data_IF_407109207531
#
_entry.id   IF_407109207531
#
_cell.length_a   1.000
_cell.length_b   1.000
_cell.length_c   1.000
_cell.angle_alpha   90.00
_cell.angle_beta   90.00
_cell.angle_gamma   90.00
#
_symmetry.space_group_name_H-M   'P 1'
#
loop_
_entity.id
_entity.type
_entity.pdbx_description
1 polymer ?
#
# COMPACT_ATOMS: atom_id res chain seq x y z
N UNK A 1 -9.46 7.20 -31.49
CA UNK A 1 -9.23 6.66 -30.27
C UNK A 1 -7.82 6.03 -30.48
N UNK A 2 -7.02 6.48 -29.61
CA UNK A 2 -5.63 6.02 -30.29
C UNK A 2 -5.13 4.81 -29.04
N UNK A 3 -5.06 3.74 -29.98
CA UNK A 3 -4.95 2.59 -29.17
C UNK A 3 -3.91 2.26 -28.36
N UNK A 4 -3.02 3.14 -28.11
CA UNK A 4 -1.64 2.91 -26.82
C UNK A 4 -2.83 3.07 -25.27
N UNK A 5 -3.67 4.58 -25.82
CA UNK A 5 -4.66 4.25 -24.20
C UNK A 5 -5.54 3.08 -24.01
N UNK A 6 -6.00 2.57 -25.17
CA UNK A 6 -6.56 1.36 -24.60
C UNK A 6 -5.67 0.81 -24.02
N UNK A 7 -4.53 0.40 -24.29
CA UNK A 7 -3.95 -0.60 -23.52
C UNK A 7 -3.89 -0.33 -22.19
N UNK A 8 -3.44 0.96 -21.86
CA UNK A 8 -2.94 1.96 -20.46
C UNK A 8 -4.33 1.48 -19.70
N UNK A 9 -5.48 1.91 -20.09
CA UNK A 9 -6.77 1.65 -19.60
C UNK A 9 -7.36 0.22 -18.97
N UNK A 10 -6.78 -0.96 -20.21
CA UNK A 10 -6.96 -2.21 -19.82
C UNK A 10 -6.20 -2.66 -18.57
N UNK A 11 -4.94 -2.32 -18.63
CA UNK A 11 -4.30 -2.74 -17.85
C UNK A 11 -4.17 -2.05 -16.47
N UNK A 12 -4.51 -0.40 -16.44
CA UNK A 12 -4.93 0.14 -15.30
C UNK A 12 -5.91 -0.73 -14.61
N UNK A 13 -7.32 -1.15 -15.22
CA UNK A 13 -8.25 -1.46 -14.68
C UNK A 13 -8.31 -3.04 -14.25
N UNK A 14 -7.18 -3.58 -14.76
CA UNK A 14 -6.89 -5.19 -14.64
C UNK A 14 -6.87 -5.56 -13.31
N UNK A 15 -6.65 -4.63 -12.17
CA UNK A 15 -6.48 -5.15 -10.91
C UNK A 15 -7.32 -4.19 -9.91
N UNK A 16 -8.34 -3.36 -10.78
CA UNK A 16 -9.61 -2.93 -10.35
C UNK A 16 -10.45 -3.61 -9.50
N UNK A 17 -11.10 -3.82 -8.02
CA UNK A 17 -12.11 -4.66 -7.48
C UNK A 17 -13.29 -3.95 -7.22
N UNK A 18 -14.23 -4.59 -8.14
CA UNK A 18 -15.73 -3.68 -7.96
C UNK A 18 -16.50 -4.10 -6.33
N UNK A 19 -16.33 -3.24 -5.76
CA UNK A 19 -17.14 -3.54 -3.98
C UNK A 19 -18.24 -2.75 -4.33
N UNK A 20 -19.48 -3.39 -4.13
CA UNK A 20 -21.07 -3.09 -3.57
C UNK A 20 -20.86 -2.64 -2.34
N UNK A 21 -21.62 -1.71 -1.70
CA UNK A 21 -21.97 -1.39 -0.54
C UNK A 21 -23.59 -0.99 -0.30
N UNK A 22 -23.81 -1.25 0.72
CA UNK A 22 -25.49 -1.12 1.00
C UNK A 22 -25.11 0.05 2.17
N UNK A 23 -26.83 0.50 1.97
CA UNK A 23 -26.77 1.82 3.18
C UNK A 23 -26.97 1.01 4.71
N UNK A 24 -26.54 1.60 5.82
CA UNK A 24 -26.56 0.85 6.79
C UNK A 24 -25.52 -0.28 6.88
N UNK A 25 -24.55 -0.56 5.91
CA UNK A 25 -23.33 -1.18 6.39
C UNK A 25 -22.21 -0.61 7.08
N UNK A 26 -21.73 -1.91 8.38
CA UNK A 26 -20.37 -1.13 8.59
C UNK A 26 -19.16 -1.29 7.71
N UNK A 27 -18.02 0.09 7.67
CA UNK A 27 -16.76 -0.20 7.32
C UNK A 27 -16.22 0.76 7.85
N UNK A 28 -15.12 0.56 8.01
CA UNK A 28 -13.93 0.69 8.53
C UNK A 28 -13.32 1.84 7.30
N UNK A 29 -12.74 3.39 8.29
CA UNK A 29 -12.29 4.82 7.09
C UNK A 29 -11.16 4.59 7.12
N UNK A 30 -9.97 4.80 6.08
CA UNK A 30 -8.43 4.96 6.22
C UNK A 30 -8.28 6.52 6.36
N UNK A 31 -7.64 6.79 7.61
CA UNK A 31 -7.22 8.53 7.84
C UNK A 31 -5.70 8.20 7.82
N UNK A 32 -4.75 8.73 7.36
CA UNK A 32 -3.70 8.84 6.96
C UNK A 32 -3.45 9.70 7.72
N UNK A 33 -3.85 10.62 8.36
CA UNK A 33 -2.92 12.06 9.38
C UNK A 33 -2.66 11.47 10.84
N UNK A 34 -2.21 11.89 11.08
CA UNK A 34 -1.61 11.10 12.45
C UNK A 34 -1.14 12.20 13.45
N UNK A 35 -2.09 12.32 14.59
CA UNK A 35 -1.95 13.59 15.36
C UNK A 35 -0.53 13.83 15.73
N UNK A 36 -0.16 14.92 16.53
CA UNK A 36 1.04 15.54 16.95
C UNK A 36 1.61 14.39 17.90
N UNK A 37 2.74 14.31 18.08
CA UNK A 37 3.95 13.13 18.85
C UNK A 37 3.37 11.41 18.79
N UNK A 38 2.46 11.33 17.58
CA UNK A 38 2.34 9.77 17.77
C UNK A 38 3.19 9.34 16.59
N UNK A 39 3.81 8.49 16.50
CA UNK A 39 5.18 7.48 15.57
C UNK A 39 3.87 6.80 14.45
N UNK A 40 4.01 7.38 13.40
CA UNK A 40 3.97 6.90 12.10
C UNK A 40 3.68 4.88 11.91
N UNK A 41 4.45 4.63 12.16
CA UNK A 41 4.83 2.74 12.11
C UNK A 41 3.47 2.24 13.05
N UNK A 42 3.61 2.86 14.06
CA UNK A 42 2.46 1.98 15.06
C UNK A 42 1.14 2.54 14.83
N UNK A 43 0.81 3.54 14.06
CA UNK A 43 -0.16 4.18 14.12
C UNK A 43 -1.50 3.13 13.11
N UNK A 44 -2.78 3.48 13.83
CA UNK A 44 -3.89 2.37 13.39
C UNK A 44 -4.11 3.48 12.08
N UNK A 45 -4.08 3.35 11.07
CA UNK A 45 -4.34 4.41 10.08
C UNK A 45 -5.95 3.92 10.04
N UNK A 46 -6.83 2.63 9.85
CA UNK A 46 -8.04 2.25 9.92
C UNK A 46 -8.61 2.56 11.17
N UNK A 47 -9.34 3.50 11.08
CA UNK A 47 -10.42 4.05 11.99
C UNK A 47 -12.06 3.07 12.28
N UNK A 48 -12.77 2.30 12.87
CA UNK A 48 -14.11 2.67 13.43
C UNK A 48 -14.96 1.97 12.48
N UNK A 49 -15.72 1.35 13.65
CA UNK A 49 -16.77 0.68 12.47
C UNK A 49 -17.86 2.11 11.93
N UNK A 50 -17.71 2.96 11.26
CA UNK A 50 -18.93 3.61 10.75
C UNK A 50 -19.75 2.91 9.52
N UNK A 51 -21.43 3.82 9.89
CA UNK A 51 -22.38 3.18 8.92
C UNK A 51 -22.39 3.84 7.83
N UNK A 52 -22.56 3.49 7.02
CA UNK A 52 -23.06 3.84 5.63
C UNK A 52 -24.46 4.58 5.86
N UNK A 53 -24.68 6.00 5.33
CA UNK A 53 -26.00 6.54 5.48
C UNK A 53 -26.54 6.44 4.28
N UNK A 54 -25.69 7.01 3.56
CA UNK A 54 -26.29 6.81 1.55
C UNK A 54 -25.15 6.76 0.78
N UNK A 55 -25.56 5.84 -0.43
CA UNK A 55 -24.70 6.01 -1.47
C UNK A 55 -24.88 6.73 -2.66
N UNK A 56 -24.06 7.35 -2.54
CA UNK A 56 -24.47 8.89 -3.76
C UNK A 56 -23.80 8.45 -5.17
N UNK A 57 -22.96 7.71 -5.10
CA UNK A 57 -22.45 7.32 -6.44
C UNK A 57 -21.29 5.56 -6.30
N UNK A 58 -20.96 4.96 -7.39
CA UNK A 58 -20.43 3.79 -7.00
C UNK A 58 -19.32 3.75 -6.80
N UNK A 59 -18.69 5.38 -6.57
CA UNK A 59 -17.16 5.66 -5.96
C UNK A 59 -17.55 6.57 -4.46
N UNK A 60 -18.19 6.71 -4.01
CA UNK A 60 -18.78 7.87 -3.35
C UNK A 60 -19.90 7.62 -2.62
N UNK A 61 -18.95 7.31 -0.82
CA UNK A 61 -20.56 7.10 -0.07
C UNK A 61 -20.62 8.48 1.31
N UNK A 62 -21.65 8.09 1.72
CA UNK A 62 -21.50 9.02 2.57
C UNK A 62 -21.52 8.40 4.06
N UNK A 63 -20.78 8.35 5.31
CA UNK A 63 -21.02 8.00 6.60
C UNK A 63 -20.78 8.93 7.40
N UNK A 64 -21.22 8.23 8.34
CA UNK A 64 -21.96 8.56 9.79
C UNK A 64 -21.01 8.32 10.44
N UNK A 65 -20.05 10.01 10.45
CA UNK A 65 -18.61 10.08 11.82
C UNK A 65 -19.92 10.90 13.05
N UNK A 66 -19.74 10.44 14.43
CA UNK A 66 -19.87 10.40 15.79
C UNK A 66 -21.52 11.14 15.02
N UNK A 67 -21.63 12.87 14.94
CA UNK A 67 -22.92 13.48 14.67
C UNK A 67 -22.75 14.62 13.38
N UNK A 68 -21.47 13.79 12.77
CA UNK A 68 -21.41 14.43 11.19
C UNK A 68 -21.70 13.42 10.13
N UNK A 69 -22.12 13.76 9.02
CA UNK A 69 -22.10 13.27 7.90
C UNK A 69 -20.96 13.72 7.13
N UNK A 70 -20.28 12.67 6.42
CA UNK A 70 -19.10 12.74 5.60
C UNK A 70 -19.03 11.78 4.32
N UNK A 71 -18.78 12.77 2.93
CA UNK A 71 -18.03 11.80 1.94
C UNK A 71 -17.08 11.24 1.63
N UNK A 72 -17.19 10.12 1.10
CA UNK A 72 -15.96 9.22 1.04
C UNK A 72 -16.12 8.50 0.20
N UNK A 73 -14.48 8.41 -0.40
CA UNK A 73 -14.45 7.73 -1.75
C UNK A 73 -14.37 6.44 -1.47
N UNK A 74 -15.03 5.05 -2.37
CA UNK A 74 -15.05 3.84 -1.71
C UNK A 74 -13.40 2.89 -1.62
N UNK A 75 -12.60 3.50 -2.49
CA UNK A 75 -10.81 3.19 -2.12
C UNK A 75 -10.25 3.20 -0.29
N UNK A 76 -10.70 4.37 0.24
CA UNK A 76 -10.67 4.95 1.71
C UNK A 76 -11.90 4.22 2.76
N UNK A 77 -12.44 3.15 2.31
CA UNK A 77 -13.40 1.85 3.09
C UNK A 77 -12.96 0.42 2.95
N UNK A 78 -13.39 0.03 4.20
CA UNK A 78 -13.50 -1.20 3.90
C UNK A 78 -14.25 -2.27 4.90
N UNK A 79 -15.23 -3.02 4.38
CA UNK A 79 -15.95 -3.73 5.00
C UNK A 79 -15.73 -4.01 6.58
N UNK A 80 -16.55 -3.54 7.49
CA UNK A 80 -16.24 -4.43 9.12
C UNK A 80 -16.54 -5.79 8.97
N UNK A 81 -15.64 -6.23 9.05
CA UNK A 81 -16.34 -8.21 9.47
C UNK A 81 -16.95 -8.46 10.56
N UNK A 82 -17.46 -8.57 11.01
CA UNK A 82 -17.90 -8.55 12.64
C UNK A 82 -16.88 -10.08 12.56
N UNK A 83 -16.48 -10.07 13.79
CA UNK A 83 -15.86 -11.10 14.70
C UNK A 83 -16.54 -12.57 14.80
N UNK A 84 -16.48 -13.54 14.18
CA UNK A 84 -17.23 -14.72 14.35
C UNK A 84 -17.49 -14.68 15.93
N UNK A 85 -18.29 -15.33 16.39
CA UNK A 85 -18.45 -15.71 18.02
C UNK A 85 -17.40 -17.23 17.51
N UNK A 86 -16.52 -16.57 18.76
CA UNK A 86 -15.99 -18.33 19.10
C UNK A 86 -16.62 -18.70 20.28
N UNK A 87 -17.41 -20.13 20.26
CA UNK A 87 -17.14 -20.73 21.12
C UNK A 87 -16.07 -20.79 22.33
N UNK A 88 -16.34 -20.57 23.33
CA UNK A 88 -15.50 -21.13 24.29
C UNK A 88 -14.53 -22.61 23.44
N UNK A 89 -13.18 -22.02 23.24
CA UNK A 89 -12.24 -23.76 23.58
C UNK A 89 -12.04 -23.78 25.06
N UNK A 90 -12.65 -24.85 25.55
CA UNK A 90 -12.42 -25.30 27.28
C UNK A 90 -10.72 -25.20 26.88
N UNK A 91 -10.05 -23.72 27.91
CA UNK A 91 -8.43 -24.18 28.47
C UNK A 91 -8.08 -25.16 28.73
N UNK A 92 -8.03 -26.40 27.94
CA UNK A 92 -7.03 -27.39 27.79
C UNK A 92 -6.03 -27.10 27.71
N UNK A 93 -5.23 -25.95 28.29
CA UNK A 93 -3.64 -26.09 27.82
C UNK A 93 -2.85 -27.54 28.12
N UNK A 94 -2.72 -28.42 27.83
CA UNK A 94 -1.98 -29.47 28.77
C UNK A 94 -0.51 -28.56 28.87
N UNK A 95 -0.56 -28.43 29.78
CA UNK A 95 0.72 -27.53 30.05
C UNK A 95 1.49 -29.24 30.96
N UNK A 96 2.03 -29.46 29.75
CA UNK A 96 2.78 -30.81 30.16
C UNK A 96 3.79 -30.87 31.49
N UNK A 97 3.78 -30.78 32.37
CA UNK A 97 4.14 -30.89 33.47
C UNK A 97 5.72 -31.43 33.21
N UNK A 98 5.99 -32.48 32.03
CA UNK A 98 7.17 -33.18 32.09
C UNK A 98 8.22 -32.44 30.88
N UNK A 99 7.78 -31.15 30.25
CA UNK A 99 9.11 -30.09 29.57
C UNK A 99 10.16 -29.81 30.49
N UNK A 100 10.34 -30.59 31.65
CA UNK A 100 11.87 -30.28 32.32
C UNK A 100 12.80 -31.48 31.28
N UNK A 101 13.12 -31.13 30.25
CA UNK A 101 14.18 -31.44 28.71
C UNK A 101 15.14 -30.67 29.85
N UNK A 102 16.21 -31.16 30.01
CA UNK A 102 17.46 -29.84 30.21
C UNK A 102 17.74 -30.23 28.75
N UNK A 103 17.94 -29.16 28.32
CA UNK A 103 18.86 -29.03 26.94
C UNK A 103 20.26 -29.58 27.35
N UNK A 104 20.56 -30.41 26.28
CA UNK A 104 22.02 -30.71 26.55
C UNK A 104 22.15 -29.91 24.77
N UNK A 105 23.24 -29.04 25.23
CA UNK A 105 23.77 -28.43 24.07
C UNK A 105 24.87 -29.15 23.71
N UNK A 106 24.91 -29.91 22.69
CA UNK A 106 25.72 -30.57 21.77
C UNK A 106 26.06 -29.35 20.70
N UNK A 107 27.51 -28.96 21.16
CA UNK A 107 28.14 -27.88 20.86
C UNK A 107 28.54 -28.67 19.14
N UNK A 108 28.55 -29.26 17.84
CA UNK A 108 28.89 -29.77 16.69
C UNK A 108 29.18 -28.55 15.57
N UNK A 109 30.73 -28.00 16.08
CA UNK A 109 31.38 -27.47 15.18
C UNK A 109 31.48 -28.12 14.00
N UNK A 110 30.26 -27.39 13.13
CA UNK A 110 30.54 -27.61 11.44
C UNK A 110 31.82 -26.62 11.06
N UNK A 111 32.77 -27.12 10.48
CA UNK A 111 33.66 -26.50 9.89
C UNK A 111 33.27 -26.31 8.33
N UNK A 112 31.97 -25.07 8.17
CA UNK A 112 32.05 -24.28 6.67
C UNK A 112 33.34 -24.27 5.65
N UNK A 113 33.68 -24.69 4.93
CA UNK A 113 34.13 -24.63 3.97
C UNK A 113 34.31 -23.63 3.29
N UNK A 114 35.35 -22.58 3.20
CA UNK A 114 35.40 -21.17 2.37
C UNK A 114 35.69 -21.64 1.07
N UNK A 115 34.79 -21.89 0.70
CA UNK A 115 34.66 -22.30 -0.95
C UNK A 115 34.77 -20.48 -1.22
N UNK A 116 35.93 -19.81 -1.73
CA UNK A 116 36.77 -18.88 -2.18
C UNK A 116 35.93 -18.67 -3.10
N UNK A 117 35.28 -17.34 -3.24
CA UNK A 117 35.05 -16.79 -4.60
C UNK A 117 35.95 -16.43 -5.57
N UNK A 118 35.67 -16.68 -6.87
CA UNK A 118 36.63 -16.51 -7.92
C UNK A 118 36.82 -14.89 -7.76
N UNK A 119 38.07 -14.24 -8.15
CA UNK A 119 37.85 -12.85 -8.33
C UNK A 119 36.99 -12.39 -10.10
N UNK A 120 36.67 -11.12 -9.75
CA UNK A 120 36.23 -11.01 -11.26
C UNK A 120 36.91 -10.66 -12.26
N UNK A 121 37.15 -11.05 -13.18
CA UNK A 121 37.94 -10.56 -14.17
C UNK A 121 37.73 -9.05 -14.88
N UNK A 122 38.96 -8.59 -13.88
CA UNK A 122 40.11 -7.41 -14.56
C UNK A 122 40.28 -7.28 -15.65
N UNK A 123 40.08 -5.85 -16.24
CA UNK A 123 40.95 -5.73 -17.99
C UNK A 123 40.10 -5.91 -18.64
N UNK A 124 39.10 -5.03 -20.00
CA UNK A 124 39.55 -3.38 -20.14
C UNK A 124 39.37 -3.32 -21.55
N UNK A 125 38.77 -2.33 -22.02
CA UNK A 125 38.96 -1.49 -23.85
C UNK A 125 38.06 -1.97 -24.45
N UNK A 126 36.85 -1.48 -25.11
CA UNK A 126 36.59 -1.12 -26.25
C UNK A 126 35.89 0.06 -26.64
N UNK A 127 36.74 0.74 -26.95
CA UNK A 127 36.27 2.70 -27.17
C UNK A 127 35.82 1.96 -28.64
N UNK A 128 34.08 2.51 -28.73
CA UNK A 128 34.12 2.83 -29.94
C UNK A 128 33.59 4.72 -30.14
N UNK A 129 34.03 5.48 -30.29
CA UNK A 129 33.45 6.32 -31.13
C UNK A 129 32.60 6.84 -32.30
N UNK A 130 31.45 7.02 -31.91
CA UNK A 130 30.39 7.47 -32.90
C UNK A 130 29.51 9.06 -32.65
N UNK A 131 30.08 10.34 -32.88
CA UNK A 131 29.34 11.18 -33.71
C UNK A 131 28.32 12.18 -32.51
N UNK A 132 29.01 13.03 -32.22
CA UNK A 132 27.56 14.17 -32.07
C UNK A 132 26.94 14.51 -32.92
N UNK A 133 25.27 14.89 -32.91
CA UNK A 133 24.84 15.55 -33.96
C UNK A 133 23.81 16.72 -32.84
N UNK A 134 24.29 17.94 -32.43
CA UNK A 134 23.61 18.81 -31.83
C UNK A 134 23.10 19.52 -32.91
N UNK A 135 21.27 19.03 -33.21
CA UNK A 135 20.50 19.70 -33.78
C UNK A 135 19.28 20.25 -33.00
N UNK A 136 19.35 20.95 -32.24
CA UNK A 136 18.37 22.04 -31.89
C UNK A 136 17.96 22.46 -33.07
N UNK A 137 16.88 22.79 -33.24
CA UNK A 137 16.46 24.11 -33.94
C UNK A 137 15.19 24.87 -33.36
N UNK A 138 14.91 25.71 -33.08
CA UNK A 138 13.47 27.16 -33.32
C UNK A 138 12.62 27.33 -31.99
N UNK A 139 13.14 28.07 -31.52
CA UNK A 139 11.94 29.40 -30.46
C UNK A 139 10.83 29.22 -31.39
N UNK A 140 9.42 28.65 -30.06
CA UNK A 140 8.47 29.15 -30.28
C UNK A 140 8.40 30.54 -29.23
N UNK A 141 8.10 31.65 -29.49
CA UNK A 141 8.01 32.66 -28.72
C UNK A 141 6.04 32.40 -28.63
N UNK A 142 5.65 32.37 -27.74
CA UNK A 142 4.54 32.04 -27.10
C UNK A 142 3.99 33.83 -26.27
N UNK A 143 3.25 34.53 -26.28
CA UNK A 143 3.04 35.99 -25.27
C UNK A 143 2.38 35.62 -24.52
N UNK A 144 2.99 35.98 -22.83
CA UNK A 144 2.90 35.89 -21.69
C UNK A 144 1.42 36.77 -21.18
N UNK A 145 0.42 36.15 -21.40
CA UNK A 145 -0.57 36.50 -20.36
C UNK A 145 -0.87 36.93 -18.88
N UNK A 146 -0.51 37.92 -18.92
CA UNK A 146 -0.61 38.57 -17.06
C UNK A 146 -1.76 38.02 -16.57
N UNK A 147 -2.31 37.48 -15.43
CA UNK A 147 -3.34 37.02 -14.91
C UNK A 147 -3.02 37.66 -13.23
N UNK A 148 -2.51 38.41 -13.16
CA UNK A 148 -3.35 39.36 -11.73
C UNK A 148 -4.19 38.93 -10.71
N UNK A 149 -4.02 38.48 -9.54
CA UNK A 149 -5.08 37.98 -8.71
C UNK A 149 -5.30 39.14 -7.90
N UNK A 150 -6.82 39.33 -8.22
CA UNK A 150 -7.12 41.01 -6.87
C UNK A 150 -7.27 40.76 -5.57
N UNK A 151 -6.59 41.34 -4.49
CA UNK A 151 -6.38 41.38 -3.23
C UNK A 151 -8.09 41.16 -2.71
#
# INVERSE_FOLDING_TARGET
KTAARGRYENQYNKKAREVKYEEGQMVLLHVPCIGRHRVKKLSKLWNGPYKIVKVLSPLNVVLKIRKREVTVHVNRIKPCLRRASVSPQQAAYPCNPNASGRVEDDDDEEEGEVIGSPDPPSDSEAMNDEAVDLSDPVAVAGPSGSTQRPR
#
